data_IF_621700523902
#
_entry.id   IF_621700523902
#
_cell.length_a   1.000
_cell.length_b   1.000
_cell.length_c   1.000
_cell.angle_alpha   90.00
_cell.angle_beta   90.00
_cell.angle_gamma   90.00
#
_symmetry.space_group_name_H-M   'P 1'
#
loop_
_entity.id
_entity.type
_entity.pdbx_description
1 polymer ?
#
# COMPACT_ATOMS: atom_id res chain seq x y z
N UNK A 1 -7.65 35.20 -32.86
CA UNK A 1 -7.33 35.69 -32.10
C UNK A 1 -8.01 35.91 -30.40
N UNK A 2 -8.05 34.73 -30.28
CA UNK A 2 -9.15 34.92 -28.64
C UNK A 2 -7.71 33.71 -28.15
N UNK A 3 -7.38 34.62 -27.02
CA UNK A 3 -6.27 33.72 -26.11
C UNK A 3 -7.07 33.34 -24.90
N UNK A 4 -7.30 31.95 -24.41
CA UNK A 4 -7.35 31.08 -23.17
C UNK A 4 -6.39 31.33 -22.54
N UNK A 5 -6.11 32.28 -21.41
CA UNK A 5 -5.64 32.35 -20.36
C UNK A 5 -6.10 31.17 -19.51
N UNK A 6 -5.29 30.27 -19.16
CA UNK A 6 -5.46 29.51 -17.89
C UNK A 6 -4.76 30.03 -16.94
N UNK A 7 -5.82 30.55 -16.01
CA UNK A 7 -5.51 30.68 -14.48
C UNK A 7 -6.42 29.92 -13.60
N UNK A 8 -5.28 29.11 -12.88
CA UNK A 8 -5.85 27.71 -12.01
C UNK A 8 -4.79 26.97 -11.39
N UNK A 9 -3.39 27.77 -11.70
CA UNK A 9 -2.17 26.78 -11.15
C UNK A 9 -1.91 26.98 -9.33
N UNK A 10 -2.84 27.42 -8.92
CA UNK A 10 -2.52 27.34 -7.39
C UNK A 10 -3.68 27.00 -6.49
N UNK A 11 -3.11 25.32 -6.29
CA UNK A 11 -3.54 24.64 -5.28
C UNK A 11 -2.96 23.44 -5.53
N UNK A 12 -2.07 23.03 -6.07
CA UNK A 12 -1.03 21.77 -6.08
C UNK A 12 0.00 21.91 -4.62
N UNK A 13 -0.11 22.97 -3.78
CA UNK A 13 0.82 22.69 -2.45
C UNK A 13 0.49 21.46 -1.95
N UNK A 14 1.26 20.58 -2.07
CA UNK A 14 1.55 19.57 -0.77
C UNK A 14 1.43 19.87 0.20
N UNK A 15 0.38 19.91 0.67
CA UNK A 15 -0.13 19.82 2.10
C UNK A 15 0.79 18.15 2.22
N UNK A 16 1.86 18.38 2.92
CA UNK A 16 2.83 17.39 3.93
C UNK A 16 1.60 16.48 4.07
N UNK A 17 0.95 15.23 3.84
CA UNK A 17 0.35 14.95 4.43
C UNK A 17 0.92 14.58 6.32
N UNK A 18 -0.63 15.42 6.90
CA UNK A 18 0.00 15.43 7.92
C UNK A 18 0.16 14.47 9.18
N UNK A 19 0.10 13.44 9.09
CA UNK A 19 0.68 11.76 9.12
C UNK A 19 1.94 11.52 8.62
N UNK A 20 2.97 11.87 9.70
CA UNK A 20 4.33 11.09 9.77
C UNK A 20 4.31 9.89 9.67
N UNK A 21 3.34 9.15 9.76
CA UNK A 21 3.65 7.72 9.86
C UNK A 21 3.58 7.42 8.17
N UNK A 22 2.80 8.06 7.39
CA UNK A 22 2.30 7.57 6.05
C UNK A 22 3.77 8.66 4.91
N UNK A 23 4.17 9.24 5.60
CA UNK A 23 5.50 9.87 5.20
C UNK A 23 6.74 8.90 5.35
N UNK A 24 6.53 8.38 6.46
CA UNK A 24 7.54 7.19 6.67
C UNK A 24 7.14 6.29 5.85
N UNK A 25 6.44 5.23 5.55
CA UNK A 25 6.42 4.56 4.51
C UNK A 25 7.07 5.01 3.70
N UNK A 26 6.30 5.93 3.07
CA UNK A 26 6.68 6.53 1.67
C UNK A 26 8.15 6.85 1.49
N UNK A 27 8.53 6.82 2.23
CA UNK A 27 9.98 7.65 2.19
C UNK A 27 10.91 5.92 2.15
N UNK A 28 10.14 5.42 3.06
CA UNK A 28 10.93 3.69 3.14
C UNK A 28 10.53 2.83 1.60
N UNK A 29 9.95 2.98 1.01
CA UNK A 29 9.30 2.76 -0.36
C UNK A 29 10.21 3.21 -1.52
N UNK A 30 10.23 4.36 -1.28
CA UNK A 30 11.18 5.10 -2.21
C UNK A 30 12.59 4.52 -2.03
N UNK A 31 13.18 4.21 -0.64
CA UNK A 31 14.47 3.89 -0.41
C UNK A 31 14.96 2.54 -1.16
N UNK A 32 13.66 1.75 -0.81
CA UNK A 32 13.65 -0.04 -1.14
C UNK A 32 13.86 -0.21 -3.18
N UNK A 33 12.75 1.33 -3.11
CA UNK A 33 13.28 1.53 -4.93
C UNK A 33 14.43 1.55 -5.63
N UNK A 34 15.14 2.63 -5.33
CA UNK A 34 16.36 3.52 -5.67
C UNK A 34 17.37 2.13 -4.95
N UNK A 35 17.24 1.48 -3.57
CA UNK A 35 18.29 0.39 -3.76
C UNK A 35 18.24 -0.58 -4.81
N UNK A 36 17.10 -0.74 -5.15
CA UNK A 36 16.64 -2.08 -5.90
C UNK A 36 16.93 -1.82 -7.39
N UNK A 37 16.81 -0.25 -8.15
CA UNK A 37 17.64 0.17 -9.51
C UNK A 37 18.68 0.44 -9.06
N UNK A 38 19.35 0.76 -7.63
CA UNK A 38 20.56 0.98 -8.14
C UNK A 38 21.44 -0.55 -8.44
N UNK A 39 20.90 -1.96 -7.75
CA UNK A 39 21.32 -3.06 -7.94
C UNK A 39 21.40 -3.65 -9.15
N UNK A 40 19.60 -3.07 -9.76
CA UNK A 40 20.17 -3.71 -11.18
C UNK A 40 21.08 -3.35 -11.92
N UNK A 41 21.02 -1.56 -11.97
CA UNK A 41 22.66 -1.21 -12.81
C UNK A 41 23.79 -2.11 -12.50
N UNK A 42 24.03 -2.08 -11.16
CA UNK A 42 25.21 -3.23 -11.04
C UNK A 42 25.15 -4.59 -11.40
N UNK A 43 24.17 -5.48 -11.22
CA UNK A 43 23.87 -6.63 -11.67
C UNK A 43 23.72 -7.00 -13.12
N UNK A 44 23.46 -5.85 -14.02
CA UNK A 44 23.66 -6.12 -15.56
C UNK A 44 24.90 -6.81 -16.04
N UNK A 45 24.70 -7.85 -17.12
CA UNK A 45 25.83 -8.01 -18.17
C UNK A 45 25.32 -7.38 -19.05
N UNK A 46 27.22 -6.67 -18.97
CA UNK A 46 27.51 -5.59 -20.07
C UNK A 46 28.87 -5.48 -20.66
N UNK A 47 29.54 -4.98 -21.67
CA UNK A 47 30.06 -4.68 -22.00
C UNK A 47 31.30 -3.97 -20.79
N UNK A 48 32.60 -4.12 -20.44
CA UNK A 48 32.99 -4.03 -19.55
C UNK A 48 33.08 -1.84 -19.59
N UNK A 49 33.20 -1.17 -21.01
CA UNK A 49 32.96 0.20 -21.23
C UNK A 49 31.41 0.60 -20.65
N UNK A 50 30.46 0.03 -20.85
CA UNK A 50 29.41 0.27 -20.59
C UNK A 50 28.72 -0.11 -19.12
N UNK A 51 29.85 -1.09 -18.59
CA UNK A 51 29.30 -0.94 -17.03
C UNK A 51 29.97 -0.36 -16.27
N UNK A 52 31.27 0.09 -16.57
CA UNK A 52 31.26 1.79 -16.24
C UNK A 52 30.43 2.85 -16.10
N UNK A 53 30.43 3.31 -17.49
CA UNK A 53 28.86 4.07 -17.62
C UNK A 53 28.23 3.96 -16.91
N UNK A 54 26.77 2.71 -16.65
CA UNK A 54 26.24 2.37 -15.90
C UNK A 54 26.75 2.59 -14.27
N UNK A 55 27.62 2.16 -13.55
CA UNK A 55 27.83 2.00 -12.68
C UNK A 55 28.09 3.77 -12.19
N UNK A 56 28.46 4.44 -12.93
CA UNK A 56 28.53 5.73 -12.21
C UNK A 56 27.14 6.81 -12.78
N UNK A 57 26.68 5.94 -13.23
CA UNK A 57 25.17 6.34 -13.57
C UNK A 57 24.59 6.02 -12.20
N UNK A 58 24.91 5.09 -11.76
CA UNK A 58 23.59 4.33 -10.33
C UNK A 58 24.25 5.37 -9.22
N UNK A 59 25.82 5.78 -9.30
CA UNK A 59 26.09 6.06 -8.23
C UNK A 59 25.75 7.76 -8.28
N UNK A 60 25.19 8.57 -9.11
CA UNK A 60 24.75 9.60 -9.78
C UNK A 60 23.16 9.65 -9.05
N UNK A 61 22.61 8.67 -9.25
CA UNK A 61 21.32 8.86 -8.99
C UNK A 61 21.11 8.53 -7.52
N UNK A 62 21.92 7.38 -6.93
CA UNK A 62 22.14 7.50 -5.52
C UNK A 62 22.37 8.23 -4.57
N UNK A 63 23.69 9.36 -5.22
CA UNK A 63 23.63 10.57 -4.62
C UNK A 63 22.86 11.27 -4.94
N UNK A 64 22.20 11.79 -5.77
CA UNK A 64 21.23 12.59 -6.11
C UNK A 64 19.78 12.57 -5.15
N UNK A 65 19.38 11.20 -4.80
CA UNK A 65 18.46 10.86 -3.84
C UNK A 65 18.93 10.72 -2.43
N UNK A 66 20.25 10.67 -2.23
CA UNK A 66 20.59 10.97 -0.59
C UNK A 66 20.63 12.97 -0.47
N UNK A 67 21.22 13.64 -1.87
CA UNK A 67 20.90 14.66 -1.54
C UNK A 67 19.67 15.38 -1.19
N UNK A 68 18.37 14.77 -2.23
CA UNK A 68 17.23 15.01 -1.72
C UNK A 68 16.73 14.89 -0.80
N UNK A 69 17.00 13.23 -0.28
CA UNK A 69 16.27 13.38 1.38
C UNK A 69 16.73 14.00 1.94
N UNK A 70 18.39 14.54 2.13
CA UNK A 70 18.75 15.60 3.24
C UNK A 70 17.83 16.20 3.06
N UNK A 71 17.96 17.19 1.80
CA UNK A 71 17.35 18.32 1.86
C UNK A 71 15.95 18.35 2.04
N UNK A 72 15.12 17.13 1.52
CA UNK A 72 13.94 16.83 2.27
C UNK A 72 13.70 16.91 3.89
N UNK A 73 14.57 16.01 4.35
CA UNK A 73 14.32 16.32 6.10
C UNK A 73 15.08 17.71 6.58
N UNK A 74 15.69 18.42 5.59
CA UNK A 74 16.15 20.21 6.14
C UNK A 74 14.82 20.63 6.05
N UNK A 75 14.30 20.75 5.29
CA UNK A 75 13.07 21.95 4.82
C UNK A 75 12.19 21.19 5.72
N UNK A 76 12.10 19.70 6.32
CA UNK A 76 10.74 19.29 7.09
C UNK A 76 10.89 19.27 8.30
N UNK A 77 12.64 19.35 8.89
CA UNK A 77 12.99 19.95 10.03
C UNK A 77 12.15 21.47 10.95
N UNK A 78 12.41 22.34 9.65
CA UNK A 78 11.78 23.46 9.55
C UNK A 78 10.19 23.42 10.57
N UNK A 79 9.22 22.41 10.07
CA UNK A 79 8.23 22.51 9.85
C UNK A 79 7.88 21.49 11.75
N UNK A 80 8.76 20.60 11.99
CA UNK A 80 8.35 19.56 12.42
C UNK A 80 9.33 19.96 14.00
N UNK A 81 10.65 21.06 14.03
CA UNK A 81 10.94 21.38 15.70
C UNK A 81 10.01 21.38 16.36
N UNK A 82 9.55 22.59 16.04
CA UNK A 82 7.96 22.85 17.33
C UNK A 82 7.38 21.91 17.74
N UNK A 83 7.07 21.19 16.50
CA UNK A 83 5.83 19.97 17.07
C UNK A 83 6.72 18.82 17.38
N UNK A 84 8.14 18.60 17.40
CA UNK A 84 8.87 17.74 18.24
C UNK A 84 9.31 18.18 19.54
N UNK A 85 9.54 19.16 19.86
CA UNK A 85 9.47 19.63 20.96
C UNK A 85 8.19 19.40 22.00
N UNK A 86 7.02 19.94 21.43
CA UNK A 86 5.51 20.16 21.86
C UNK A 86 5.20 18.70 22.05
N UNK A 87 5.67 17.85 21.26
CA UNK A 87 5.29 16.36 21.51
C UNK A 87 5.84 15.39 22.46
N UNK A 88 7.30 16.47 22.46
CA UNK A 88 8.00 15.56 23.51
C UNK A 88 7.65 16.21 24.90
N UNK A 89 7.37 17.26 25.16
CA UNK A 89 7.23 17.81 26.31
C UNK A 89 5.64 17.78 26.66
N UNK A 90 4.78 17.81 26.06
CA UNK A 90 3.13 18.13 26.54
C UNK A 90 2.25 16.86 25.83
N UNK A 91 2.93 16.09 25.00
CA UNK A 91 1.55 14.84 24.53
C UNK A 91 1.52 13.76 25.25
N UNK A 92 0.13 13.98 25.02
CA UNK A 92 0.14 12.26 25.84
C UNK A 92 -0.05 10.96 25.35
N UNK A 93 0.71 10.51 24.20
CA UNK A 93 0.75 9.86 23.09
C UNK A 93 2.29 9.40 23.24
N UNK A 94 3.37 9.97 23.78
CA UNK A 94 4.87 9.90 24.40
C UNK A 94 4.59 9.53 25.60
N UNK A 95 3.43 10.10 26.15
CA UNK A 95 4.07 9.62 27.55
C UNK A 95 3.23 8.29 28.07
N UNK A 96 2.18 7.56 27.01
CA UNK A 96 1.76 6.27 27.17
C UNK A 96 2.64 5.54 26.39
N UNK A 97 3.51 5.60 25.57
CA UNK A 97 4.24 4.71 25.08
C UNK A 97 5.71 4.67 25.94
N UNK A 98 5.96 5.88 26.55
CA UNK A 98 7.17 5.80 27.47
C UNK A 98 6.90 5.11 29.04
N UNK A 99 5.66 4.80 29.28
CA UNK A 99 5.10 4.73 30.66
C UNK A 99 4.18 3.30 30.21
N UNK A 100 4.11 3.01 29.57
CA UNK A 100 3.52 1.41 29.09
C UNK A 100 4.55 0.32 29.29
N UNK A 101 3.70 -1.01 29.79
CA UNK A 101 4.57 -1.91 30.01
C UNK A 101 4.32 -2.41 28.73
N UNK A 102 5.60 -3.33 28.44
CA UNK A 102 5.93 -3.89 26.75
C UNK A 102 4.84 -4.08 26.11
N UNK A 103 3.78 -4.77 26.50
CA UNK A 103 2.92 -5.16 26.22
C UNK A 103 1.00 -4.22 25.70
N UNK A 104 0.87 -3.67 26.82
CA UNK A 104 0.32 -2.36 26.92
C UNK A 104 0.79 -1.70 25.54
N UNK A 105 1.74 -1.14 25.32
CA UNK A 105 2.83 -0.41 23.85
C UNK A 105 2.38 -1.15 22.80
N UNK A 106 2.39 -2.86 22.66
CA UNK A 106 2.19 -3.17 21.75
C UNK A 106 0.74 -3.51 21.15
N UNK A 107 -0.38 -3.38 21.80
CA UNK A 107 -1.63 -3.26 21.89
C UNK A 107 -2.48 -1.94 21.46
N UNK A 108 -1.50 -1.00 21.73
CA UNK A 108 -1.81 0.61 21.52
C UNK A 108 -1.16 0.55 20.01
N UNK A 109 -0.14 0.03 20.02
CA UNK A 109 0.34 0.30 18.43
C UNK A 109 -0.06 -1.04 17.48
N UNK A 110 -0.70 -2.00 17.71
CA UNK A 110 -1.08 -2.39 16.61
C UNK A 110 -2.75 -2.22 16.84
N UNK A 111 -3.39 -0.99 17.25
CA UNK A 111 -4.68 -0.69 17.91
C UNK A 111 -4.99 -0.27 15.96
N UNK A 112 -6.38 0.17 15.61
CA UNK A 112 -6.86 0.17 14.30
C UNK A 112 -6.34 -0.53 13.06
N UNK A 113 -5.86 -1.26 13.24
CA UNK A 113 -5.61 -2.76 12.44
C UNK A 113 -5.97 -2.83 11.32
N UNK A 114 -6.30 -3.36 9.99
CA UNK A 114 -6.64 -3.80 8.46
C UNK A 114 -7.37 -5.03 9.57
N UNK A 115 -8.27 -5.44 10.15
CA UNK A 115 -8.56 -6.90 10.52
C UNK A 115 -8.79 -7.62 9.50
N UNK A 116 -8.44 -8.76 9.72
CA UNK A 116 -8.58 -9.89 8.86
C UNK A 116 -10.00 -9.90 7.93
N UNK A 117 -11.11 -9.58 9.01
CA UNK A 117 -12.45 -9.69 8.33
C UNK A 117 -12.30 -8.15 7.16
N UNK A 118 -12.11 -7.49 7.26
CA UNK A 118 -11.74 -6.10 6.62
C UNK A 118 -11.23 -6.41 5.34
N UNK A 119 -10.35 -7.14 4.99
CA UNK A 119 -9.68 -7.52 3.94
C UNK A 119 -10.31 -7.67 2.81
N UNK A 120 -11.62 -8.19 2.91
CA UNK A 120 -12.59 -7.99 1.21
C UNK A 120 -13.06 -6.63 1.36
N UNK A 121 -13.18 -5.88 2.10
CA UNK A 121 -13.21 -4.71 2.16
C UNK A 121 -12.40 -3.65 1.28
N UNK A 122 -11.57 -4.18 0.66
CA UNK A 122 -10.20 -3.83 -0.26
C UNK A 122 -10.64 -4.07 -2.08
N UNK A 123 -11.30 -5.20 -1.67
CA UNK A 123 -11.94 -5.40 -3.00
C UNK A 123 -13.54 -5.02 -3.35
N UNK A 124 -14.43 -5.08 -2.08
CA UNK A 124 -15.84 -5.42 -1.83
C UNK A 124 -16.27 -4.06 -0.80
N UNK A 125 -16.38 -2.34 -0.90
CA UNK A 125 -16.64 -2.10 0.07
C UNK A 125 -17.64 -2.40 1.50
N UNK A 126 -19.04 -2.66 0.38
CA UNK A 126 -19.66 -2.95 0.95
C UNK A 126 -19.86 -3.90 2.17
N UNK A 127 -18.79 -5.04 1.64
CA UNK A 127 -18.80 -6.39 2.30
C UNK A 127 -18.35 -6.23 4.47
N UNK A 128 -17.68 -5.49 4.75
CA UNK A 128 -17.54 -4.87 6.31
C UNK A 128 -18.77 -3.87 6.74
N UNK A 129 -19.15 -3.34 6.14
CA UNK A 129 -20.13 -1.90 6.57
C UNK A 129 -19.12 -1.03 7.15
N UNK A 130 -20.57 -0.18 7.58
CA UNK A 130 -20.14 1.06 7.96
C UNK A 130 -20.73 1.36 9.67
N UNK A 131 -20.07 2.04 10.35
CA UNK A 131 -20.66 2.44 11.55
C UNK A 131 -21.50 3.49 11.53
N UNK A 132 -21.33 4.36 10.69
CA UNK A 132 -21.51 5.55 10.73
C UNK A 132 -22.18 6.18 9.44
N UNK A 133 -23.15 5.89 8.52
CA UNK A 133 -23.66 6.47 7.64
C UNK A 133 -24.79 7.35 7.21
N UNK A 134 -24.31 7.97 6.47
CA UNK A 134 -26.08 9.23 5.69
C UNK A 134 -27.12 8.67 5.66
N UNK A 135 -26.91 7.58 4.42
CA UNK A 135 -27.72 6.59 4.41
C UNK A 135 -28.43 5.48 5.64
N UNK A 136 -29.44 5.12 5.58
CA UNK A 136 -30.07 4.65 6.56
C UNK A 136 -29.54 3.42 6.82
N UNK A 137 -29.79 2.72 5.18
CA UNK A 137 -29.60 1.03 4.92
C UNK A 137 -28.30 0.73 5.32
N UNK A 138 -27.67 1.87 5.43
CA UNK A 138 -26.17 1.53 5.54
C UNK A 138 -25.28 1.68 6.99
N UNK A 139 -26.47 2.28 7.81
CA UNK A 139 -25.77 2.43 9.06
C UNK A 139 -25.87 1.55 9.86
N UNK A 140 -24.89 1.30 10.81
CA UNK A 140 -24.81 0.50 12.01
C UNK A 140 -24.62 -0.90 11.30
N UNK A 141 -24.33 -0.96 9.96
CA UNK A 141 -24.14 -2.36 9.16
C UNK A 141 -22.33 -2.95 9.91
N UNK A 142 -21.67 -2.63 10.15
CA UNK A 142 -20.32 -2.67 10.32
C UNK A 142 -20.15 -4.16 11.49
N UNK A 143 -19.53 -4.66 10.97
CA UNK A 143 -19.55 -6.40 11.69
C UNK A 143 -17.81 -6.57 12.26
N UNK A 144 -16.61 -5.53 11.97
CA UNK A 144 -15.67 -6.07 12.52
C UNK A 144 -15.47 -5.83 13.48
N UNK A 145 -13.58 -5.82 14.17
CA UNK A 145 -13.18 -5.90 15.36
C UNK A 145 -12.78 -4.56 15.88
N UNK A 146 -12.46 -3.15 15.09
CA UNK A 146 -12.68 -2.48 15.36
C UNK A 146 -13.89 -1.48 16.02
N UNK A 147 -13.50 -0.14 17.20
CA UNK A 147 -14.43 -0.01 18.00
C UNK A 147 -15.61 1.15 16.84
N UNK A 148 -15.20 1.66 16.17
CA UNK A 148 -16.12 1.95 14.69
C UNK A 148 -14.97 1.71 13.63
N UNK A 149 -16.16 2.19 12.26
CA UNK A 149 -15.81 2.33 10.76
C UNK A 149 -16.17 3.61 10.15
N UNK A 150 -15.09 4.65 9.63
CA UNK A 150 -15.76 6.05 9.74
C UNK A 150 -15.24 5.97 7.61
N UNK A 151 -14.72 5.27 7.52
CA UNK A 151 -13.68 4.69 6.06
C UNK A 151 -13.97 3.78 4.96
N UNK A 152 -13.45 3.64 3.84
CA UNK A 152 -13.65 2.34 3.59
C UNK A 152 -12.18 1.98 2.28
N UNK A 153 -10.86 1.02 2.83
CA UNK A 153 -10.15 1.01 2.14
C UNK A 153 -9.63 0.30 1.09
N UNK A 154 -11.17 0.72 0.45
CA UNK A 154 -11.08 0.00 -1.28
C UNK A 154 -10.31 0.52 -2.36
N UNK A 155 -9.75 -0.27 -2.73
CA UNK A 155 -8.70 -0.30 -3.80
C UNK A 155 -9.39 -0.34 -5.12
N UNK A 156 -10.19 -1.23 -5.28
CA UNK A 156 -11.07 -1.22 -6.62
C UNK A 156 -10.67 -2.58 -7.25
N UNK A 157 -11.90 -3.65 -7.15
CA UNK A 157 -11.71 -5.03 -8.03
C UNK A 157 -11.19 -5.22 -9.10
N UNK A 158 -11.68 -4.25 -10.05
CA UNK A 158 -11.15 -3.92 -11.37
C UNK A 158 -10.06 -3.83 -11.33
N UNK A 159 -9.64 -3.33 -10.25
CA UNK A 159 -7.52 -2.78 -9.96
C UNK A 159 -7.07 -3.96 -9.67
N UNK A 160 -7.80 -4.84 -8.57
CA UNK A 160 -7.01 -5.75 -8.21
C UNK A 160 -6.53 -6.72 -9.52
N UNK A 161 -7.81 -7.12 -10.18
CA UNK A 161 -7.27 -8.27 -11.04
C UNK A 161 -6.54 -7.94 -12.31
N UNK A 162 -6.91 -6.65 -12.44
CA UNK A 162 -5.59 -5.87 -14.09
C UNK A 162 -4.55 -6.03 -13.10
N UNK A 163 -3.74 -5.65 -12.02
CA UNK A 163 -3.16 -6.28 -11.10
C UNK A 163 -2.38 -7.53 -11.11
N UNK A 164 -3.22 -8.66 -11.25
CA UNK A 164 -3.02 -10.35 -11.16
C UNK A 164 -2.38 -10.52 -12.65
N UNK A 165 -2.83 -9.62 -14.05
CA UNK A 165 -2.80 -9.62 -15.04
C UNK A 165 -1.25 -9.80 -15.35
N UNK A 166 -0.60 -8.46 -14.66
CA UNK A 166 1.02 -8.68 -14.48
C UNK A 166 2.16 -9.36 -14.22
N UNK A 167 1.05 -10.96 -13.55
CA UNK A 167 2.28 -11.91 -13.09
C UNK A 167 2.46 -12.81 -14.25
N UNK A 168 1.75 -12.33 -15.52
CA UNK A 168 1.40 -13.29 -16.58
C UNK A 168 2.90 -13.19 -17.95
N UNK A 169 3.75 -12.49 -17.89
CA UNK A 169 4.96 -12.02 -18.50
C UNK A 169 5.31 -10.77 -18.78
N UNK A 170 6.05 -10.25 -19.37
CA UNK A 170 6.36 -9.13 -19.67
C UNK A 170 7.90 -8.85 -19.23
N UNK A 171 8.39 -7.96 -20.00
CA UNK A 171 10.17 -7.66 -19.73
C UNK A 171 10.62 -7.04 -18.49
N UNK A 172 9.14 -6.07 -17.73
CA UNK A 172 9.62 -5.98 -16.52
C UNK A 172 9.84 -6.76 -15.25
N UNK A 173 10.09 -7.94 -15.11
CA UNK A 173 9.46 -9.01 -14.26
C UNK A 173 9.92 -8.61 -12.82
N UNK A 174 10.88 -7.81 -13.30
CA UNK A 174 11.72 -7.78 -11.96
C UNK A 174 11.38 -6.42 -10.90
N UNK A 175 10.87 -5.36 -11.97
CA UNK A 175 9.80 -4.28 -11.27
C UNK A 175 8.35 -4.95 -10.85
N UNK A 176 7.34 -5.80 -11.90
CA UNK A 176 6.42 -6.49 -10.84
C UNK A 176 6.40 -7.35 -9.64
N UNK A 177 7.63 -7.88 -9.83
CA UNK A 177 8.26 -8.69 -8.24
C UNK A 177 8.29 -7.30 -6.97
N UNK A 178 9.22 -6.22 -7.62
CA UNK A 178 8.77 -5.68 -6.13
C UNK A 178 7.99 -4.79 -5.99
N UNK A 179 7.00 -4.13 -6.97
CA UNK A 179 6.34 -3.57 -6.70
C UNK A 179 4.95 -5.14 -5.77
N UNK A 180 4.93 -6.21 -6.26
CA UNK A 180 4.13 -7.07 -5.55
C UNK A 180 5.22 -8.15 -4.03
N UNK A 181 6.24 -7.47 -4.04
CA UNK A 181 6.66 -7.71 -2.45
C UNK A 181 6.74 -6.33 -1.61
N UNK A 182 7.14 -5.28 -1.98
CA UNK A 182 6.33 -4.25 -1.50
C UNK A 182 4.81 -3.87 -0.84
N UNK A 183 3.88 -4.15 -1.49
CA UNK A 183 2.46 -4.65 -1.61
C UNK A 183 2.44 -5.46 -0.70
N UNK A 184 2.78 -7.21 -0.91
CA UNK A 184 2.44 -7.67 0.42
C UNK A 184 2.98 -7.26 1.64
N UNK A 185 4.15 -6.59 1.34
CA UNK A 185 4.85 -5.94 2.90
C UNK A 185 3.61 -5.17 3.73
N UNK A 186 2.92 -3.99 2.78
CA UNK A 186 2.25 -3.32 3.09
C UNK A 186 1.03 -3.94 3.76
N UNK A 187 0.79 -4.95 2.93
CA UNK A 187 -0.62 -5.59 3.35
C UNK A 187 -0.55 -6.17 4.80
N UNK A 188 0.71 -6.87 4.75
CA UNK A 188 1.25 -7.88 5.76
C UNK A 188 1.58 -7.05 7.34
N UNK A 189 1.95 -5.66 6.98
CA UNK A 189 1.98 -4.44 7.81
C UNK A 189 0.98 -3.90 8.21
N UNK A 190 -0.11 -3.99 7.73
CA UNK A 190 -1.37 -3.16 7.75
C UNK A 190 -2.61 -3.87 8.58
N UNK A 191 -2.05 -5.32 8.65
CA UNK A 191 -3.25 -6.06 9.48
C UNK A 191 -2.44 -6.27 10.83
N UNK A 192 -1.65 -5.55 11.46
CA UNK A 192 -1.09 -5.47 12.37
C UNK A 192 -0.57 -6.67 13.43
N UNK A 193 -1.49 -6.89 14.40
CA UNK A 193 -0.88 -7.88 15.92
C UNK A 193 -1.26 -9.33 15.06
N UNK A 194 -2.17 -9.00 13.53
CA UNK A 194 -2.59 -10.54 12.93
C UNK A 194 -1.72 -11.34 12.39
N UNK A 195 -0.22 -10.58 11.93
CA UNK A 195 0.75 -10.71 11.47
C UNK A 195 1.81 -10.72 12.38
N UNK A 196 2.40 -12.31 12.22
CA UNK A 196 4.35 -11.85 12.49
C UNK A 196 5.14 -10.64 11.58
N UNK A 197 4.89 -10.32 10.50
CA UNK A 197 5.74 -8.99 9.95
C UNK A 197 5.29 -7.78 10.68
N UNK A 198 4.12 -7.47 11.42
CA UNK A 198 4.40 -6.42 11.79
C UNK A 198 4.75 -6.40 13.04
N UNK A 199 4.93 -7.73 13.83
CA UNK A 199 5.49 -7.81 15.03
C UNK A 199 7.21 -7.40 14.84
N UNK A 200 7.71 -8.05 14.00
CA UNK A 200 9.06 -8.02 13.31
C UNK A 200 9.37 -6.25 13.09
N UNK A 201 8.83 -6.24 12.53
CA UNK A 201 9.13 -4.52 12.28
C UNK A 201 8.98 -3.29 13.69
N UNK A 202 8.01 -3.63 14.22
CA UNK A 202 7.51 -2.98 15.47
C UNK A 202 8.79 -3.49 16.53
N UNK A 203 9.40 -4.47 16.69
CA UNK A 203 10.58 -4.95 17.17
C UNK A 203 12.04 -4.08 17.01
N UNK A 204 12.38 -4.63 15.72
CA UNK A 204 13.34 -4.32 14.92
C UNK A 204 13.47 -3.01 14.01
N UNK A 205 12.51 -1.97 13.46
CA UNK A 205 12.62 -1.14 13.01
C UNK A 205 12.25 -0.21 13.84
N UNK A 206 13.37 1.21 13.47
CA UNK A 206 13.41 2.13 14.50
C UNK A 206 12.63 3.14 14.20
N UNK A 207 11.08 3.64 15.29
CA UNK A 207 10.26 4.32 15.26
C UNK A 207 8.98 3.71 14.46
N UNK A 208 9.04 2.57 14.24
CA UNK A 208 7.55 1.87 14.15
C UNK A 208 6.66 1.76 15.84
N UNK A 209 7.67 1.77 16.86
CA UNK A 209 7.39 1.41 18.21
C UNK A 209 6.48 2.93 18.65
N UNK A 210 6.22 4.30 17.71
CA UNK A 210 5.80 5.38 18.23
C UNK A 210 4.17 5.32 17.53
N UNK A 211 4.40 4.61 16.26
CA UNK A 211 3.37 4.58 15.36
C UNK A 211 2.20 3.20 16.07
N UNK A 212 0.67 3.75 15.43
CA UNK A 212 -0.60 3.81 15.34
C UNK A 212 -1.38 3.51 14.66
N UNK A 213 -2.18 2.57 14.36
CA UNK A 213 -2.94 2.29 13.24
C UNK A 213 -2.52 1.71 12.10
N UNK A 214 -1.98 0.83 12.05
CA UNK A 214 -0.93 -0.11 11.29
C UNK A 214 -1.87 -0.07 9.70
N UNK A 215 -3.25 -0.19 9.49
CA UNK A 215 -4.07 0.15 8.47
C UNK A 215 -3.84 1.46 7.62
N UNK A 216 -3.06 2.17 7.97
CA UNK A 216 -2.72 3.13 7.74
C UNK A 216 -1.67 3.14 6.28
N UNK A 217 -0.92 1.63 6.76
CA UNK A 217 0.14 1.66 5.52
C UNK A 217 -0.86 1.20 4.12
N UNK A 218 -2.04 0.88 4.25
CA UNK A 218 -2.74 0.11 3.50
C UNK A 218 -2.35 1.18 1.79
N UNK A 219 -2.10 2.77 2.40
CA UNK A 219 -2.28 3.44 0.90
C UNK A 219 -0.58 2.95 0.42
N UNK A 220 0.34 2.17 0.92
CA UNK A 220 1.31 1.29 0.15
C UNK A 220 0.71 0.17 -0.94
N UNK A 221 0.15 -0.40 -0.19
CA UNK A 221 -0.23 -1.51 -0.81
C UNK A 221 -0.94 -1.10 -2.04
N UNK A 222 -2.44 0.01 -1.81
CA UNK A 222 -3.05 0.49 -3.01
C UNK A 222 -2.24 1.06 -4.24
N UNK A 223 -1.24 2.23 -4.06
CA UNK A 223 0.13 2.37 -4.68
C UNK A 223 0.59 0.87 -5.44
N UNK A 224 1.15 -0.05 -5.25
CA UNK A 224 1.38 -1.13 -5.63
C UNK A 224 0.74 -1.94 -6.82
N UNK A 225 -0.92 -2.05 -5.75
CA UNK A 225 -1.32 -2.65 -7.28
C UNK A 225 -2.10 -1.47 -7.88
N UNK A 226 -1.81 -0.27 -7.69
CA UNK A 226 -1.75 0.48 -9.53
C UNK A 226 -1.35 0.41 -10.09
N UNK A 227 0.44 0.46 -9.90
CA UNK A 227 1.51 0.25 -10.42
C UNK A 227 1.17 -1.17 -11.26
N UNK A 228 0.83 -2.02 -10.28
CA UNK A 228 0.78 -3.55 -10.78
C UNK A 228 -0.47 -3.74 -11.81
N UNK A 229 -1.33 -2.97 -11.89
CA UNK A 229 -2.23 -2.87 -12.53
C UNK A 229 -1.91 -2.08 -14.07
N UNK A 230 -1.27 -1.03 -14.27
CA UNK A 230 -0.84 -0.75 -15.05
C UNK A 230 0.26 -1.37 -15.99
N UNK A 231 1.36 -2.41 -15.37
CA UNK A 231 2.01 -3.92 -15.85
C UNK A 231 0.78 -4.61 -16.53
N UNK A 232 0.16 -4.91 -15.77
CA UNK A 232 -1.20 -5.47 -16.34
C UNK A 232 -2.04 -5.05 -17.44
N UNK A 233 -2.12 -4.06 -17.33
CA UNK A 233 -2.72 -3.06 -18.86
C UNK A 233 -1.77 -3.44 -19.50
N UNK A 234 -0.31 -2.92 -19.62
CA UNK A 234 0.69 -2.90 -20.76
C UNK A 234 0.67 -4.56 -21.63
N UNK A 235 0.56 -5.66 -20.92
CA UNK A 235 0.59 -6.79 -20.99
C UNK A 235 -0.55 -7.06 -21.59
N UNK A 236 -1.64 -6.96 -21.50
CA UNK A 236 -2.38 -7.28 -22.41
C UNK A 236 -2.69 -6.43 -23.61
N UNK A 237 -2.44 -4.83 -23.39
CA UNK A 237 -2.03 -4.70 -24.56
C UNK A 237 -1.01 -4.69 -25.73
N UNK A 238 -0.01 -5.39 -25.22
CA UNK A 238 1.14 -6.29 -25.96
C UNK A 238 0.43 -7.14 -26.22
N UNK A 239 -0.03 -8.10 -26.23
CA UNK A 239 -0.86 -9.33 -26.34
C UNK A 239 -2.05 -9.08 -27.56
N UNK A 240 -2.39 -7.84 -27.50
CA UNK A 240 -4.09 -7.80 -28.44
C UNK A 240 -2.81 -7.19 -29.97
N UNK A 241 -2.11 -6.87 -29.63
CA UNK A 241 -1.20 -6.10 -30.97
C UNK A 241 -0.29 -7.81 -31.27
N UNK A 242 0.20 -8.46 -30.22
CA UNK A 242 1.35 -9.41 -31.07
C UNK A 242 1.12 -11.10 -30.36
N UNK A 243 -0.04 -10.76 -29.55
CA UNK A 243 0.47 -12.50 -28.74
C UNK A 243 -0.76 -12.91 -30.21
N UNK A 244 0.29 -14.56 -29.97
CA UNK A 244 -0.29 -16.01 -30.35
C UNK A 244 -0.80 -16.23 -29.52
N UNK A 245 -2.15 -16.89 -29.94
CA UNK A 245 -3.41 -18.10 -28.85
C UNK A 245 -2.70 -18.50 -27.65
N UNK A 246 -1.62 -18.72 -27.79
CA UNK A 246 -1.34 -20.15 -26.37
C UNK A 246 0.09 -18.64 -25.83
N UNK A 247 -0.10 -17.53 -25.96
CA UNK A 247 0.81 -16.62 -24.86
C UNK A 247 -0.54 -16.10 -23.98
N UNK A 248 -1.83 -16.11 -24.93
CA UNK A 248 -3.36 -15.50 -24.80
C UNK A 248 -3.95 -16.07 -23.33
N UNK A 249 -3.52 -17.99 -23.07
CA UNK A 249 -4.19 -18.53 -22.44
C UNK A 249 -4.03 -18.35 -20.81
N UNK A 250 -2.97 -18.01 -20.17
CA UNK A 250 -2.34 -17.25 -18.97
C UNK A 250 -3.79 -16.38 -18.58
N UNK A 251 -3.45 -15.16 -19.23
CA UNK A 251 -3.98 -14.17 -18.77
C UNK A 251 -5.63 -14.59 -19.00
N UNK A 252 -5.75 -14.51 -20.15
CA UNK A 252 -7.27 -15.67 -20.33
C UNK A 252 -7.84 -16.47 -19.57
N UNK A 253 -7.33 -17.81 -19.11
CA UNK A 253 -7.86 -18.33 -17.91
C UNK A 253 -8.19 -17.66 -16.89
N UNK A 254 -6.87 -16.54 -16.23
CA UNK A 254 -6.97 -15.82 -15.40
C UNK A 254 -8.68 -15.10 -14.91
N UNK A 255 -8.32 -13.88 -16.39
CA UNK A 255 -10.05 -13.17 -16.16
C UNK A 255 -11.18 -14.54 -15.89
N UNK A 256 -11.15 -15.31 -17.06
CA UNK A 256 -12.29 -16.37 -17.15
C UNK A 256 -12.55 -16.74 -15.49
N UNK A 257 -11.71 -17.49 -15.24
CA UNK A 257 -11.93 -17.67 -13.47
C UNK A 257 -12.45 -16.91 -12.66
N UNK A 258 -11.44 -15.57 -13.23
CA UNK A 258 -11.74 -14.36 -11.95
C UNK A 258 -13.17 -14.31 -12.12
N UNK A 259 -13.67 -13.90 -13.03
CA UNK A 259 -15.69 -13.72 -13.61
C UNK A 259 -16.08 -14.78 -12.85
N UNK A 260 -15.68 -15.86 -13.14
CA UNK A 260 -16.18 -17.63 -12.83
C UNK A 260 -16.64 -16.84 -11.28
N UNK A 261 -15.44 -16.52 -10.61
CA UNK A 261 -15.52 -16.43 -8.62
C UNK A 261 -16.14 -15.69 -8.67
N UNK A 262 -16.21 -14.38 -9.21
CA UNK A 262 -16.90 -12.87 -8.88
C UNK A 262 -18.62 -13.35 -8.73
N UNK A 263 -18.98 -14.18 -10.51
CA UNK A 263 -20.39 -14.47 -10.48
C UNK A 263 -20.86 -15.28 -8.95
N UNK A 264 -20.14 -16.09 -8.49
CA UNK A 264 -20.30 -17.07 -7.85
C UNK A 264 -20.45 -16.39 -6.13
N UNK A 265 -19.45 -15.08 -6.21
CA UNK A 265 -19.53 -14.67 -5.27
C UNK A 265 -20.36 -13.54 -4.85
N UNK A 266 -20.66 -12.58 -5.94
CA UNK A 266 -22.18 -12.46 -5.97
C UNK A 266 -23.19 -12.78 -5.49
N UNK A 267 -23.45 -14.35 -6.20
CA UNK A 267 -24.95 -15.45 -5.85
C UNK A 267 -24.16 -15.66 -4.47
N UNK A 268 -23.27 -15.74 -3.79
CA UNK A 268 -23.32 -16.24 -2.49
C UNK A 268 -23.50 -15.78 -1.57
N UNK A 269 -22.81 -13.76 -1.80
CA UNK A 269 -23.66 -12.61 -1.18
C UNK A 269 -24.77 -12.48 -1.21
N UNK A 270 -25.56 -12.45 -2.19
CA UNK A 270 -27.44 -12.28 -2.10
C UNK A 270 -27.69 -13.22 -1.19
N UNK A 271 -27.47 -14.65 -1.28
CA UNK A 271 -27.56 -14.71 0.07
C UNK A 271 -27.40 -15.07 1.38
N UNK A 272 -26.68 -13.73 1.50
CA UNK A 272 -25.73 -13.94 3.00
C UNK A 272 -24.78 -15.13 3.19
N UNK A 273 -24.87 -15.99 2.47
CA UNK A 273 -24.02 -17.15 2.64
C UNK A 273 -22.24 -17.14 3.15
N UNK A 274 -21.80 -15.87 2.04
CA UNK A 274 -20.64 -15.67 2.19
C UNK A 274 -20.15 -15.02 3.31
N UNK A 275 -20.84 -13.98 4.10
CA UNK A 275 -20.45 -12.96 5.16
C UNK A 275 -20.38 -14.00 6.54
N UNK A 276 -21.57 -15.16 6.34
CA UNK A 276 -21.68 -16.19 7.70
C UNK A 276 -20.08 -16.99 7.27
N UNK A 277 -20.11 -17.81 6.22
CA UNK A 277 -18.86 -18.53 6.23
C UNK A 277 -17.33 -17.34 6.76
N UNK A 278 -17.71 -16.52 6.14
CA UNK A 278 -16.40 -15.60 6.75
C UNK A 278 -16.17 -15.66 7.81
N UNK A 279 -17.15 -14.94 8.19
CA UNK A 279 -17.43 -14.61 9.80
C UNK A 279 -17.27 -15.54 10.87
N UNK A 280 -17.30 -16.72 10.27
CA UNK A 280 -17.24 -18.45 11.08
C UNK A 280 -15.63 -18.61 10.73
N UNK A 281 -15.00 -18.43 9.83
CA UNK A 281 -13.34 -18.68 9.44
C UNK A 281 -12.68 -17.42 10.08
N UNK A 282 -12.68 -16.21 10.10
CA UNK A 282 -12.36 -15.31 11.19
C UNK A 282 -12.67 -15.37 12.39
N UNK A 283 -13.79 -15.61 12.86
CA UNK A 283 -13.81 -15.55 14.47
C UNK A 283 -14.17 -17.01 15.04
N UNK A 284 -13.02 -17.40 14.71
CA UNK A 284 -12.90 -19.10 15.42
C UNK A 284 -12.30 -19.17 16.67
N UNK A 285 -13.10 -19.34 17.72
CA UNK A 285 -12.73 -19.20 18.96
C UNK A 285 -12.32 -20.53 19.78
#
# INVERSE_FOLDING_TARGET
PHSFRFLGASDWGCHPSTHFQMAYFLFGAMGVYVLFRVTQMWRGEVDAHDLARRKQMAIKHFGAFLCAALLGIGIAAVQFLPAVSYVVDHSRRTSTTNQATGQEGIAYSSSWSLHPEEIVGLAVPEFVGVTRANAGWARGTYWGRNAFKGNHEYIGLVVILLAGVSFFGGDQRSLWILFASLGSMALLFSLGGHTPVWRILYEFVPGISLFRAPSLSIFLFGFSIVTLMAFGIERLLYLEKNGTKSVWLGPGRFLWSATGVLLLGVFLAASGTITKLWAEFVYQE
#
